data_IF_653807610866
#
_entry.id   IF_653807610866
#
_cell.length_a   1.000
_cell.length_b   1.000
_cell.length_c   1.000
_cell.angle_alpha   90.00
_cell.angle_beta   90.00
_cell.angle_gamma   90.00
#
_symmetry.space_group_name_H-M   'P 1'
#
loop_
_entity.id
_entity.type
_entity.pdbx_description
1 polymer ?
#
# COMPACT_ATOMS: atom_id res chain seq x y z
N UNK A 1 63.72 -4.17 11.18
CA UNK A 1 62.80 -4.07 9.70
C UNK A 1 61.06 -3.48 10.39
N UNK A 2 61.14 -2.55 11.11
CA UNK A 2 59.84 -2.22 12.29
C UNK A 2 59.54 -0.73 12.18
N UNK A 3 60.24 0.25 11.26
CA UNK A 3 60.27 1.67 11.81
C UNK A 3 59.15 2.56 10.51
N UNK A 4 58.71 1.77 9.38
CA UNK A 4 58.48 2.46 8.02
C UNK A 4 56.64 2.22 8.27
N UNK A 5 56.37 1.31 8.82
CA UNK A 5 54.58 1.11 8.96
C UNK A 5 54.09 2.87 9.78
N UNK A 6 54.13 3.14 10.51
CA UNK A 6 53.83 4.34 11.55
C UNK A 6 53.41 5.32 10.21
N UNK A 7 54.49 6.32 9.30
CA UNK A 7 53.54 6.93 8.91
C UNK A 7 52.91 6.88 7.84
N UNK A 8 52.72 5.89 7.48
CA UNK A 8 52.14 5.09 6.10
C UNK A 8 50.83 5.12 6.65
N UNK A 9 50.51 4.24 7.82
CA UNK A 9 49.18 4.46 8.68
C UNK A 9 48.36 6.00 8.69
N UNK A 10 49.30 6.59 8.85
CA UNK A 10 48.82 8.22 9.48
C UNK A 10 48.43 8.68 8.13
N UNK A 11 49.16 8.45 7.00
CA UNK A 11 49.16 9.16 5.53
C UNK A 11 47.49 8.47 4.64
N UNK A 12 47.49 7.09 5.34
CA UNK A 12 46.21 6.06 4.53
C UNK A 12 45.34 6.36 5.62
N UNK A 13 44.92 7.18 6.61
CA UNK A 13 44.07 7.47 8.09
C UNK A 13 43.51 9.14 7.48
N UNK A 14 44.68 9.61 6.61
CA UNK A 14 44.29 10.74 6.79
C UNK A 14 43.46 11.13 4.86
N UNK A 15 44.49 10.17 4.27
CA UNK A 15 43.32 9.86 2.93
C UNK A 15 41.86 9.78 2.65
N UNK A 16 41.75 8.53 4.00
CA UNK A 16 40.30 8.21 4.19
C UNK A 16 39.64 9.12 4.71
N UNK A 17 40.42 10.49 5.27
CA UNK A 17 39.19 11.63 5.63
C UNK A 17 38.99 12.69 4.86
N UNK A 18 39.53 12.72 3.83
CA UNK A 18 39.09 13.52 2.82
C UNK A 18 38.31 13.30 1.44
N UNK A 19 37.97 12.15 1.61
CA UNK A 19 36.50 11.59 1.07
C UNK A 19 35.27 11.40 1.99
N UNK A 20 34.59 12.38 1.53
CA UNK A 20 32.92 12.57 2.44
C UNK A 20 32.56 11.32 1.99
N UNK A 21 32.39 10.59 2.91
CA UNK A 21 31.16 8.91 2.02
C UNK A 21 30.13 9.70 1.88
N UNK A 22 29.53 9.09 0.64
CA UNK A 22 28.09 9.06 0.19
C UNK A 22 27.30 9.65 1.39
N UNK A 23 26.69 10.93 1.80
CA UNK A 23 25.59 11.20 2.99
C UNK A 23 24.46 10.54 1.87
N UNK A 24 24.45 9.57 1.75
CA UNK A 24 23.01 8.65 1.88
C UNK A 24 21.44 9.72 2.10
N UNK A 25 21.13 10.39 1.61
CA UNK A 25 19.77 10.87 1.23
C UNK A 25 18.95 10.87 2.89
N UNK A 26 19.95 11.57 3.44
CA UNK A 26 18.79 12.17 4.75
C UNK A 26 17.55 12.96 4.64
N UNK A 27 17.18 13.86 3.14
CA UNK A 27 16.37 14.39 2.61
C UNK A 27 15.06 13.72 1.53
N UNK A 28 14.91 12.29 1.41
CA UNK A 28 14.22 12.07 0.95
C UNK A 28 13.20 11.15 1.98
N UNK A 29 12.85 11.18 3.09
CA UNK A 29 12.20 10.60 4.01
C UNK A 29 11.21 11.92 4.86
N UNK A 30 11.56 13.10 4.37
CA UNK A 30 11.29 14.32 5.19
C UNK A 30 10.24 14.75 4.37
N UNK A 31 10.34 14.48 3.11
CA UNK A 31 9.53 15.18 1.76
C UNK A 31 8.13 14.61 1.58
N UNK A 32 8.00 12.95 2.39
CA UNK A 32 7.04 12.11 2.43
C UNK A 32 6.17 12.72 3.57
N UNK A 33 4.87 12.83 3.13
CA UNK A 33 3.87 12.89 4.13
C UNK A 33 3.69 11.78 4.66
N UNK A 34 4.36 10.30 5.04
CA UNK A 34 4.05 9.07 5.58
C UNK A 34 5.41 9.40 6.38
N UNK A 35 6.09 10.39 6.92
CA UNK A 35 7.30 10.51 7.67
C UNK A 35 6.36 11.84 8.81
N UNK A 36 5.83 12.89 8.27
CA UNK A 36 5.25 14.17 9.26
C UNK A 36 4.17 14.07 9.75
N UNK A 37 3.18 13.55 9.41
CA UNK A 37 2.02 14.16 9.73
C UNK A 37 0.68 12.42 9.93
N UNK A 38 1.77 11.56 11.51
CA UNK A 38 1.07 10.51 11.68
C UNK A 38 0.39 10.37 13.08
N UNK A 39 0.31 11.49 13.53
CA UNK A 39 -0.68 11.63 15.05
C UNK A 39 -1.96 12.70 14.36
N UNK A 40 -2.92 12.15 14.84
CA UNK A 40 -4.18 13.24 14.64
C UNK A 40 -3.88 15.06 15.61
N UNK A 41 -3.90 16.01 14.80
CA UNK A 41 -3.97 17.74 15.26
C UNK A 41 -5.06 18.08 15.48
N UNK A 42 -5.45 18.30 16.30
CA UNK A 42 -6.55 19.20 16.53
C UNK A 42 -6.23 20.60 15.67
N UNK A 43 -5.48 21.49 15.96
CA UNK A 43 -5.26 22.31 15.17
C UNK A 43 -5.25 22.59 13.38
N UNK A 44 -5.10 21.12 13.15
CA UNK A 44 -4.92 21.03 11.84
C UNK A 44 -5.34 19.37 11.46
N UNK A 45 -7.19 19.20 11.21
CA UNK A 45 -7.40 17.87 11.75
C UNK A 45 -7.27 17.26 9.85
N UNK A 46 -6.98 17.47 9.17
CA UNK A 46 -6.62 16.53 8.06
C UNK A 46 -5.63 16.27 7.29
N UNK A 47 -4.74 16.82 8.22
CA UNK A 47 -2.95 16.59 8.12
C UNK A 47 -2.83 14.83 7.95
N UNK A 48 -3.49 14.41 9.03
CA UNK A 48 -2.84 13.02 9.07
C UNK A 48 -3.94 11.99 8.50
N UNK A 49 -4.68 12.35 7.39
CA UNK A 49 -5.51 11.94 6.59
C UNK A 49 -5.05 10.94 5.81
N UNK A 50 -4.05 11.27 4.86
CA UNK A 50 -3.87 10.43 4.21
C UNK A 50 -2.56 9.72 4.39
N UNK A 51 -1.50 9.83 5.93
CA UNK A 51 -1.22 8.67 6.11
C UNK A 51 -2.54 7.43 7.19
N UNK A 52 -3.05 8.05 7.59
CA UNK A 52 -4.54 6.48 8.30
C UNK A 52 -4.84 6.24 6.80
N UNK A 53 -4.81 6.83 6.05
CA UNK A 53 -5.81 5.96 4.93
C UNK A 53 -4.95 5.17 3.96
N UNK A 54 -3.72 5.28 4.22
CA UNK A 54 -2.36 4.48 3.71
C UNK A 54 -2.24 3.76 4.88
N UNK A 55 -2.17 3.67 5.88
CA UNK A 55 -1.52 2.91 7.21
C UNK A 55 -2.98 1.65 6.82
N UNK A 56 -3.82 2.11 6.78
CA UNK A 56 -5.25 1.11 6.70
C UNK A 56 -5.06 0.19 5.70
N UNK A 57 -5.14 1.01 4.73
CA UNK A 57 -5.21 0.07 3.07
C UNK A 57 -2.89 -0.90 2.88
N UNK A 58 -2.42 -0.56 3.49
CA UNK A 58 -1.21 -1.31 3.68
C UNK A 58 -1.50 -2.47 4.26
N UNK A 59 -2.30 -2.53 6.03
CA UNK A 59 -2.92 -3.53 6.98
C UNK A 59 -3.77 -4.53 6.35
N UNK A 60 -4.45 -4.33 5.57
CA UNK A 60 -5.09 -4.62 4.47
C UNK A 60 -4.89 -5.92 3.87
N UNK A 61 -3.60 -5.04 2.95
CA UNK A 61 -2.67 -6.00 1.67
C UNK A 61 -1.92 -6.77 2.87
N UNK A 62 -1.43 -6.21 3.78
CA UNK A 62 -0.42 -7.33 4.60
C UNK A 62 -0.84 -8.51 5.22
N UNK A 63 -1.97 -8.44 5.90
CA UNK A 63 -2.73 -9.42 6.34
C UNK A 63 -3.47 -10.17 5.22
N UNK A 64 -4.62 -9.91 4.06
CA UNK A 64 -4.94 -10.52 3.28
C UNK A 64 -3.56 -11.39 2.31
N UNK A 65 -2.49 -10.57 2.26
CA UNK A 65 -1.44 -11.47 1.12
C UNK A 65 -0.40 -12.04 2.09
N UNK A 66 -0.25 -12.33 3.33
CA UNK A 66 0.21 -12.58 4.28
C UNK A 66 1.91 -12.34 3.58
N UNK A 67 2.23 -10.63 3.81
CA UNK A 67 3.34 -10.13 3.16
C UNK A 67 3.22 -9.26 4.50
N UNK A 68 4.64 -8.85 5.20
CA UNK A 68 5.54 -7.79 5.92
C UNK A 68 4.53 -6.40 5.27
N UNK A 69 3.79 -5.08 6.36
CA UNK A 69 4.10 -4.14 5.64
C UNK A 69 5.11 -3.41 5.50
N UNK A 70 6.36 -3.32 5.80
CA UNK A 70 7.81 -2.92 5.25
C UNK A 70 7.88 -3.36 3.82
N UNK A 71 7.41 -4.37 2.95
CA UNK A 71 7.83 -4.64 1.66
C UNK A 71 6.83 -3.97 1.03
N UNK A 72 5.58 -4.07 1.08
CA UNK A 72 4.35 -3.18 0.56
C UNK A 72 5.46 -1.60 0.63
N UNK A 73 5.53 -1.19 1.47
CA UNK A 73 6.25 0.64 1.74
C UNK A 73 7.44 0.33 0.60
N UNK A 74 8.57 -0.98 0.46
CA UNK A 74 9.38 -0.91 -0.51
C UNK A 74 8.72 -0.84 -1.81
N UNK A 75 7.72 -2.03 -2.29
CA UNK A 75 7.77 -2.22 -3.63
C UNK A 75 7.30 -0.88 -4.41
N UNK A 76 6.24 0.03 -3.17
CA UNK A 76 5.61 1.32 -3.57
C UNK A 76 7.19 2.13 -3.77
N UNK A 77 8.14 2.54 -2.84
CA UNK A 77 9.02 3.37 -2.96
C UNK A 77 9.87 2.93 -4.17
N UNK A 78 10.44 2.12 -4.34
CA UNK A 78 11.70 1.65 -5.21
C UNK A 78 10.96 1.17 -6.37
N UNK A 79 10.06 0.86 -6.30
CA UNK A 79 9.36 0.58 -7.76
C UNK A 79 8.87 1.64 -8.87
N UNK A 80 8.25 2.74 -7.81
CA UNK A 80 7.19 3.65 -8.57
C UNK A 80 5.85 3.03 -8.53
N UNK A 81 6.04 1.37 -7.95
CA UNK A 81 4.19 0.80 -8.40
C UNK A 81 3.07 1.55 -8.04
N UNK A 82 2.04 1.62 -9.07
CA UNK A 82 1.15 1.82 -8.49
C UNK A 82 0.17 1.11 -7.57
N UNK A 83 -0.84 1.64 -7.26
CA UNK A 83 -1.85 1.12 -6.28
C UNK A 83 -2.22 -0.10 -7.04
N UNK A 84 -3.03 0.06 -8.22
CA UNK A 84 -3.37 -0.86 -8.94
C UNK A 84 -2.44 -2.13 -9.90
N UNK A 85 -1.65 -1.71 -10.05
CA UNK A 85 -0.41 -2.47 -10.20
C UNK A 85 0.23 -3.17 -8.92
N UNK A 86 0.37 -2.94 -7.98
CA UNK A 86 0.91 -3.63 -6.73
C UNK A 86 -0.54 -4.89 -6.66
N UNK A 87 -1.23 -4.14 -6.11
CA UNK A 87 -2.63 -5.38 -6.34
C UNK A 87 -3.07 -6.64 -6.98
N UNK A 88 -2.65 -6.45 -8.71
CA UNK A 88 -2.75 -7.03 -9.54
C UNK A 88 -1.57 -7.75 -9.54
N UNK A 89 -0.25 -7.56 -8.87
CA UNK A 89 0.87 -7.90 -8.55
C UNK A 89 1.05 -9.69 -7.49
N UNK A 90 0.02 -9.17 -6.51
CA UNK A 90 0.47 -9.73 -5.56
C UNK A 90 -0.93 -10.53 -5.74
N UNK A 91 -2.14 -10.02 -6.20
CA UNK A 91 -3.07 -11.40 -6.52
C UNK A 91 -2.71 -12.57 -7.42
N UNK A 92 -2.05 -11.97 -8.59
CA UNK A 92 -1.52 -12.87 -9.36
C UNK A 92 -0.65 -14.01 -8.67
N UNK A 93 0.65 -13.62 -7.82
CA UNK A 93 0.98 -14.05 -7.46
C UNK A 93 0.69 -15.58 -6.44
N UNK A 94 -0.42 -14.89 -5.74
CA UNK A 94 -1.20 -15.77 -4.78
C UNK A 94 -1.63 -16.65 -5.39
N UNK A 95 -2.41 -16.48 -6.42
CA UNK A 95 -3.18 -17.71 -7.59
C UNK A 95 -2.00 -18.30 -8.04
N UNK A 96 -0.51 -18.10 -8.75
CA UNK A 96 0.22 -18.61 -9.43
C UNK A 96 1.16 -19.45 -9.04
N UNK A 97 1.66 -18.74 -7.65
CA UNK A 97 2.40 -19.01 -6.54
C UNK A 97 4.20 -18.26 -7.52
N UNK A 98 3.36 -17.05 -8.63
CA UNK A 98 4.95 -16.15 -9.13
C UNK A 98 5.64 -15.35 -8.03
N UNK A 99 7.01 -14.84 -8.53
CA UNK A 99 7.11 -13.95 -7.77
C UNK A 99 6.72 -12.17 -8.23
N UNK A 100 6.70 -12.00 -6.84
CA UNK A 100 6.19 -10.28 -7.06
C UNK A 100 6.99 -9.50 -7.61
N UNK A 101 7.96 -9.39 -7.19
CA UNK A 101 9.02 -8.68 -7.89
C UNK A 101 8.98 -8.70 -9.31
N UNK A 102 9.41 -9.68 -9.71
CA UNK A 102 9.42 -10.24 -11.09
C UNK A 102 8.09 -9.97 -12.10
N UNK A 103 7.11 -10.01 -11.52
CA UNK A 103 5.58 -9.38 -12.21
C UNK A 103 5.72 -7.82 -12.38
N UNK A 104 6.28 -7.15 -11.29
CA UNK A 104 6.10 -6.00 -10.97
C UNK A 104 7.30 -5.24 -11.91
N UNK A 105 8.63 -6.03 -12.15
CA UNK A 105 9.34 -5.82 -12.80
C UNK A 105 9.15 -6.12 -14.53
N UNK A 106 7.95 -6.70 -14.98
CA UNK A 106 8.28 -7.53 -16.64
C UNK A 106 6.63 -6.46 -16.75
N UNK A 107 5.73 -5.48 -15.78
CA UNK A 107 4.76 -4.99 -15.51
C UNK A 107 5.14 -3.36 -16.02
N UNK A 108 6.63 -3.09 -15.70
CA UNK A 108 7.29 -1.41 -16.06
C UNK A 108 7.53 -1.50 -17.67
N UNK A 109 7.65 -2.23 -18.52
CA UNK A 109 7.16 -2.27 -19.85
C UNK A 109 6.28 -2.66 -20.76
N UNK A 110 5.25 -3.31 -20.65
CA UNK A 110 4.38 -4.51 -20.91
C UNK A 110 3.20 -4.29 -20.11
N UNK A 111 2.07 -4.73 -20.69
CA UNK A 111 0.62 -4.38 -20.48
C UNK A 111 0.00 -5.57 -19.22
N UNK A 112 -0.61 -5.52 -18.19
CA UNK A 112 -0.91 -6.48 -17.29
C UNK A 112 -1.18 -8.11 -18.37
N UNK A 113 -2.04 -7.52 -19.53
CA UNK A 113 -2.22 -8.59 -20.15
C UNK A 113 -1.42 -9.57 -20.60
N UNK A 114 -0.09 -8.96 -21.70
CA UNK A 114 1.13 -9.48 -21.80
C UNK A 114 1.54 -10.49 -20.54
N UNK A 115 1.93 -9.69 -19.59
CA UNK A 115 2.80 -10.57 -18.41
C UNK A 115 1.79 -11.92 -17.84
N UNK A 116 0.27 -11.70 -17.80
CA UNK A 116 -0.78 -12.78 -17.69
C UNK A 116 -0.05 -13.48 -18.61
N UNK A 117 -0.23 -13.53 -20.05
CA UNK A 117 -0.12 -14.28 -21.21
C UNK A 117 1.06 -15.47 -20.73
N UNK A 118 2.09 -14.70 -20.38
CA UNK A 118 3.32 -15.86 -20.08
C UNK A 118 3.13 -16.55 -18.73
N UNK A 119 2.25 -16.26 -17.73
CA UNK A 119 1.81 -17.20 -16.87
C UNK A 119 1.08 -18.63 -16.41
N UNK A 120 1.60 -19.49 -16.24
CA UNK A 120 1.05 -20.73 -16.03
C UNK A 120 -0.43 -20.48 -14.87
N UNK A 121 -1.79 -19.71 -15.18
CA UNK A 121 -2.92 -19.81 -14.84
C UNK A 121 -3.52 -20.55 -14.99
N UNK A 122 -4.01 -21.66 -13.90
CA UNK A 122 -4.59 -22.60 -14.03
C UNK A 122 -6.48 -22.42 -14.70
N UNK A 123 -6.47 -23.57 -15.23
CA UNK A 123 -8.21 -22.87 -15.72
C UNK A 123 -9.38 -23.16 -14.56
N UNK A 124 -8.70 -23.87 -13.55
CA UNK A 124 -9.33 -23.96 -12.41
C UNK A 124 -9.00 -22.60 -11.19
N UNK A 125 -8.31 -21.71 -11.85
CA UNK A 125 -8.29 -19.93 -10.75
C UNK A 125 -9.58 -19.88 -10.36
N UNK A 126 -9.60 -19.64 -9.11
CA UNK A 126 -10.71 -19.89 -8.47
C UNK A 126 -11.63 -19.14 -8.41
N UNK A 127 -11.15 -17.76 -9.46
CA UNK A 127 -12.36 -16.30 -9.30
C UNK A 127 -12.15 -15.62 -10.36
N UNK A 128 -11.91 -16.70 -11.54
CA UNK A 128 -11.51 -16.33 -12.79
C UNK A 128 -10.80 -14.59 -13.44
N UNK A 129 -10.14 -13.73 -11.95
CA UNK A 129 -9.82 -12.66 -12.68
C UNK A 129 -8.61 -12.24 -13.30
N UNK A 130 -7.45 -13.40 -13.67
CA UNK A 130 -6.81 -13.47 -14.14
C UNK A 130 -7.06 -13.92 -15.83
N UNK A 131 -8.44 -14.74 -15.87
CA UNK A 131 -8.48 -14.71 -17.34
C UNK A 131 -9.25 -13.41 -18.16
N UNK A 132 -9.90 -12.69 -16.93
CA UNK A 132 -10.59 -11.17 -17.58
C UNK A 132 -9.39 -10.11 -18.11
N UNK A 133 -8.22 -10.24 -16.71
CA UNK A 133 -7.02 -9.38 -16.98
C UNK A 133 -6.45 -9.80 -18.74
N UNK A 134 -6.47 -11.11 -18.92
CA UNK A 134 -5.63 -11.49 -19.92
C UNK A 134 -6.98 -11.74 -21.03
N UNK A 135 -8.15 -11.22 -21.13
CA UNK A 135 -8.72 -10.80 -21.95
C UNK A 135 -8.98 -9.08 -22.11
N UNK A 136 -7.99 -8.77 -21.38
CA UNK A 136 -8.10 -6.78 -21.52
C UNK A 136 -8.84 -6.04 -20.84
N UNK A 137 -9.02 -6.33 -19.46
CA UNK A 137 -9.60 -6.10 -18.54
C UNK A 137 -8.97 -4.77 -18.37
N UNK A 138 -9.42 -3.06 -18.40
CA UNK A 138 -8.38 -2.14 -17.62
C UNK A 138 -7.75 -2.65 -16.16
N UNK A 139 -6.24 -2.30 -15.65
CA UNK A 139 -5.98 -2.32 -15.22
C UNK A 139 -6.56 -1.47 -13.57
N UNK A 140 -7.29 -0.57 -13.70
CA UNK A 140 -8.24 0.27 -12.30
C UNK A 140 -9.18 -0.76 -12.27
N UNK A 141 -9.97 -1.39 -12.75
CA UNK A 141 -10.94 -2.33 -12.98
C UNK A 141 -10.71 -3.56 -12.07
N UNK A 142 -9.44 -4.00 -12.69
CA UNK A 142 -9.12 -5.51 -12.28
C UNK A 142 -8.80 -4.95 -10.78
N UNK A 143 -7.70 -4.21 -10.02
CA UNK A 143 -7.45 -3.62 -9.07
C UNK A 143 -8.64 -3.17 -7.92
N UNK A 144 -9.78 -2.71 -8.63
CA UNK A 144 -10.96 -2.26 -7.69
C UNK A 144 -11.62 -3.79 -7.37
N UNK A 145 -12.19 -4.64 -8.36
CA UNK A 145 -11.99 -6.58 -7.91
C UNK A 145 -11.40 -7.21 -7.29
N UNK A 146 -9.94 -7.55 -7.16
CA UNK A 146 -9.35 -7.28 -6.07
C UNK A 146 -9.72 -6.42 -4.82
N UNK A 147 -9.94 -5.33 -4.63
CA UNK A 147 -9.79 -4.89 -3.45
C UNK A 147 -11.68 -4.46 -2.96
N UNK A 148 -12.70 -5.20 -3.74
CA UNK A 148 -14.05 -5.39 -3.32
C UNK A 148 -13.96 -7.25 -2.51
N UNK A 149 -12.90 -7.45 -3.26
CA UNK A 149 -12.61 -9.52 -3.05
C UNK A 149 -12.11 -9.33 -1.56
N UNK A 150 -10.88 -8.92 -1.03
CA UNK A 150 -10.18 -8.02 0.16
C UNK A 150 -11.04 -7.94 0.94
N UNK A 151 -12.23 -6.72 0.93
CA UNK A 151 -12.81 -6.19 1.73
C UNK A 151 -14.02 -7.42 1.80
N UNK A 152 -14.60 -7.62 1.10
CA UNK A 152 -15.88 -8.61 1.76
C UNK A 152 -15.63 -9.71 2.13
N UNK A 153 -13.99 -10.39 2.15
CA UNK A 153 -13.08 -11.83 2.87
C UNK A 153 -13.09 -10.83 4.10
N UNK A 154 -12.43 -9.44 4.62
CA UNK A 154 -12.35 -9.33 5.52
C UNK A 154 -13.47 -8.94 6.61
N UNK A 155 -14.42 -8.56 5.98
CA UNK A 155 -15.03 -7.91 6.71
C UNK A 155 -16.44 -8.59 6.63
N UNK A 156 -16.96 -10.04 5.74
CA UNK A 156 -17.80 -10.55 6.13
C UNK A 156 -18.88 -9.99 5.16
N UNK A 157 -18.66 -8.66 4.21
CA UNK A 157 -19.56 -8.31 3.64
C UNK A 157 -19.87 -8.74 1.84
N UNK A 158 -21.05 -8.21 1.57
CA UNK A 158 -21.42 -8.87 -0.01
C UNK A 158 -21.20 -7.79 -0.48
N UNK A 159 -20.66 -7.95 -1.99
CA UNK A 159 -20.60 -6.94 -2.83
C UNK A 159 -21.24 -5.79 -2.93
N UNK A 160 -22.71 -6.15 -3.05
CA UNK A 160 -23.71 -5.07 -2.97
C UNK A 160 -23.46 -3.80 -1.93
N UNK A 161 -23.05 -4.00 -0.68
CA UNK A 161 -22.76 -3.05 0.11
C UNK A 161 -21.54 -2.51 0.04
N UNK A 162 -20.32 -3.19 -0.18
CA UNK A 162 -19.09 -2.39 -1.14
C UNK A 162 -19.79 -1.72 -2.05
N UNK A 163 -20.55 -1.51 -3.19
CA UNK A 163 -20.48 -0.94 -4.45
C UNK A 163 -21.88 0.39 -3.96
N UNK A 164 -22.61 0.11 -3.03
CA UNK A 164 -23.58 1.35 -2.24
C UNK A 164 -22.77 1.92 -1.73
N UNK A 165 -21.46 2.05 -1.18
CA UNK A 165 -20.70 2.86 -0.36
C UNK A 165 -19.53 3.72 -1.36
N UNK A 166 -19.64 3.15 -2.65
CA UNK A 166 -18.80 3.79 -3.78
C UNK A 166 -19.75 4.43 -4.63
N UNK A 167 -20.93 4.18 -4.59
CA UNK A 167 -22.19 4.71 -5.30
C UNK A 167 -22.39 6.25 -4.18
N UNK A 168 -22.14 6.50 -2.70
CA UNK A 168 -22.32 7.26 -2.02
C UNK A 168 -21.21 8.11 -2.37
N UNK A 169 -19.85 7.75 -2.81
CA UNK A 169 -18.76 8.49 -3.17
C UNK A 169 -17.20 7.92 -2.72
N UNK A 170 -17.61 6.80 -1.64
CA UNK A 170 -16.03 6.60 -0.65
C UNK A 170 -15.35 6.09 -1.69
N UNK A 171 -14.09 6.29 -1.48
CA UNK A 171 -12.97 5.56 -2.14
C UNK A 171 -12.91 4.43 -1.27
N UNK A 172 -12.02 3.02 -1.77
CA UNK A 172 -11.94 1.89 -1.39
C UNK A 172 -11.09 1.84 0.12
N UNK A 173 -10.24 3.12 0.05
CA UNK A 173 -9.42 3.23 1.41
C UNK A 173 -10.44 3.74 2.83
N UNK A 174 -11.01 4.50 2.04
CA UNK A 174 -12.34 5.27 3.01
C UNK A 174 -12.86 3.81 3.98
N UNK A 175 -13.75 2.99 2.48
CA UNK A 175 -14.49 1.90 2.73
C UNK A 175 -13.52 0.88 3.74
N UNK A 176 -12.32 0.80 3.46
CA UNK A 176 -11.67 -0.13 4.82
C UNK A 176 -11.45 0.47 5.87
N UNK A 177 -11.31 1.80 5.92
CA UNK A 177 -11.25 2.42 7.20
C UNK A 177 -12.40 2.43 7.79
N UNK A 178 -13.57 2.88 7.11
CA UNK A 178 -14.93 3.22 8.02
C UNK A 178 -15.42 1.69 8.51
N UNK A 179 -15.28 0.41 7.54
CA UNK A 179 -15.81 -0.64 8.30
C UNK A 179 -14.37 -1.14 9.45
N UNK A 180 -12.81 -0.62 9.64
CA UNK A 180 -12.18 -1.29 10.68
C UNK A 180 -12.54 -0.09 11.73
N UNK A 181 -13.09 1.02 11.72
CA UNK A 181 -13.75 1.81 12.89
C UNK A 181 -14.89 1.17 13.70
N UNK A 182 -15.76 0.85 12.48
CA UNK A 182 -17.00 0.08 12.33
C UNK A 182 -17.04 -1.12 13.62
N UNK A 183 -15.77 -2.28 13.32
CA UNK A 183 -15.72 -3.50 13.51
C UNK A 183 -14.85 -3.05 15.36
N UNK A 184 -13.82 -1.90 14.99
CA UNK A 184 -13.26 -2.25 16.48
C UNK A 184 -14.28 -1.46 17.47
N UNK A 185 -14.58 -0.74 17.34
CA UNK A 185 -16.01 -0.08 18.15
C UNK A 185 -17.52 -0.32 18.15
N UNK A 186 -17.68 -1.27 17.61
CA UNK A 186 -18.99 -1.96 17.12
C UNK A 186 -20.00 -0.72 16.86
N UNK A 187 -19.85 0.66 16.20
CA UNK A 187 -20.60 1.19 15.53
C UNK A 187 -20.81 1.12 14.46
N UNK A 188 -22.13 1.29 14.21
CA UNK A 188 -23.31 1.16 12.62
C UNK A 188 -22.14 2.33 11.62
N UNK A 189 -21.80 1.94 10.79
CA UNK A 189 -21.16 2.63 9.38
C UNK A 189 -21.84 3.53 9.01
N UNK A 190 -22.76 3.56 8.99
CA UNK A 190 -23.59 4.90 8.07
C UNK A 190 -23.31 5.75 9.64
N UNK A 191 -23.69 5.38 10.69
CA UNK A 191 -23.33 6.79 11.57
C UNK A 191 -22.05 6.95 11.80
N UNK A 192 -20.50 6.59 11.80
CA UNK A 192 -19.48 7.05 11.63
C UNK A 192 -19.56 7.63 10.08
N UNK A 193 -19.85 7.36 9.08
CA UNK A 193 -19.87 7.98 7.89
C UNK A 193 -20.61 9.19 7.80
N UNK A 194 -21.67 9.30 8.28
CA UNK A 194 -22.21 10.99 8.72
C UNK A 194 -21.95 11.69 9.58
N UNK A 195 -20.63 11.44 10.24
CA UNK A 195 -19.67 12.47 11.08
C UNK A 195 -18.39 12.57 10.01
N UNK A 196 -18.49 12.03 9.03
CA UNK A 196 -17.59 12.42 7.77
C UNK A 196 -18.24 13.37 6.94
N UNK A 197 -19.10 12.96 6.57
CA UNK A 197 -20.15 13.69 5.28
C UNK A 197 -20.93 14.83 6.27
N UNK A 198 -21.50 14.67 7.53
CA UNK A 198 -22.36 15.65 7.28
C UNK A 198 -21.80 16.62 8.53
N UNK A 199 -21.26 16.44 9.62
CA UNK A 199 -20.37 16.72 10.67
C UNK A 199 -18.88 17.61 9.92
N UNK A 200 -18.23 17.18 8.72
CA UNK A 200 -17.48 17.63 8.41
C UNK A 200 -16.24 17.29 8.74
N UNK A 201 -16.02 15.88 9.85
CA UNK A 201 -14.90 15.50 10.63
C UNK A 201 -14.09 14.99 9.37
N UNK A 202 -12.93 15.42 9.38
CA UNK A 202 -11.53 14.26 9.18
C UNK A 202 -11.64 13.16 9.40
N UNK A 203 -11.49 12.25 8.89
CA UNK A 203 -11.14 10.50 9.04
C UNK A 203 -10.09 10.76 10.42
N UNK A 204 -8.94 11.27 10.43
CA UNK A 204 -7.96 10.88 11.59
C UNK A 204 -8.85 11.83 12.81
N UNK A 205 -9.54 12.90 12.52
CA UNK A 205 -10.38 13.27 13.84
C UNK A 205 -11.50 12.33 14.43
N UNK A 206 -12.02 11.85 13.33
CA UNK A 206 -13.31 10.32 14.16
C UNK A 206 -12.26 9.29 14.32
N UNK A 207 -10.98 8.72 13.60
CA UNK A 207 -10.60 7.49 14.23
C UNK A 207 -9.93 8.07 15.66
N UNK A 208 -9.29 9.25 15.96
CA UNK A 208 -8.82 9.85 16.92
C UNK A 208 -10.24 9.52 18.07
N UNK A 209 -11.54 10.19 17.72
CA UNK A 209 -12.80 9.81 18.73
C UNK A 209 -13.16 8.44 19.09
N UNK A 210 -12.54 7.46 17.99
CA UNK A 210 -12.70 5.84 18.48
C UNK A 210 -11.49 5.57 18.99
N UNK A 211 -10.47 6.05 19.40
CA UNK A 211 -9.24 5.14 20.14
C UNK A 211 -8.20 5.20 19.40
N UNK A 212 -8.27 5.41 18.11
CA UNK A 212 -7.12 4.94 17.20
C UNK A 212 -6.28 5.65 16.76
#
# INVERSE_FOLDING_TARGET
MKRRLLPLFFFLLGLALLFPGPAASVNMTAACHCFRDRTFNPADPFSSDAYLLTTVFNSLLAEHFDIAKRQIILMKMQGGTSNSDLLIALHTAAQTGSDVDRLLALKKNRTWRDVLGEQPVSPDAADGLLHQIRSGMPDEQAADLVMEKMISERFVRQPGEIEALKEEGLEFREIVLLLTLADHSGTDPASILAQHRQNGLSWSAIAHNFGL
#
